data_IF_581159114155
#
_entry.id   IF_581159114155
#
_cell.length_a   1.000
_cell.length_b   1.000
_cell.length_c   1.000
_cell.angle_alpha   90.00
_cell.angle_beta   90.00
_cell.angle_gamma   90.00
#
_symmetry.space_group_name_H-M   'P 1'
#
loop_
_entity.id
_entity.type
_entity.pdbx_description
1 polymer ?
#
# COMPACT_ATOMS: atom_id res chain seq x y z
N UNK A 1 -33.34 11.05 12.27
CA UNK A 1 -32.46 11.62 13.49
C UNK A 1 -31.15 10.74 13.15
N UNK A 2 -30.39 10.89 12.42
CA UNK A 2 -28.94 9.85 12.41
C UNK A 2 -28.07 10.87 13.18
N UNK A 3 -27.56 10.55 14.41
CA UNK A 3 -26.76 11.36 15.25
C UNK A 3 -25.23 11.53 14.26
N UNK A 4 -24.84 12.93 14.42
CA UNK A 4 -23.27 13.33 14.08
C UNK A 4 -22.04 12.03 14.44
N UNK A 5 -21.95 10.73 13.66
CA UNK A 5 -20.69 10.22 13.54
C UNK A 5 -19.69 10.32 14.06
N UNK A 6 -19.72 9.02 14.70
CA UNK A 6 -17.95 9.14 15.47
C UNK A 6 -16.89 8.61 14.53
N UNK A 7 -16.75 9.26 13.14
CA UNK A 7 -15.58 9.03 12.47
C UNK A 7 -14.87 10.13 13.42
N UNK A 8 -14.54 11.07 13.71
CA UNK A 8 -13.27 11.25 14.62
C UNK A 8 -12.60 10.95 15.19
N UNK A 9 -13.23 9.03 16.00
CA UNK A 9 -12.44 8.41 16.97
C UNK A 9 -11.79 7.35 15.86
N UNK A 10 -12.05 6.98 14.73
CA UNK A 10 -11.47 5.96 13.70
C UNK A 10 -10.67 5.68 12.57
N UNK A 11 -9.54 6.97 12.70
CA UNK A 11 -9.09 6.99 11.47
C UNK A 11 -7.62 7.90 11.97
N UNK A 12 -6.83 8.61 10.94
CA UNK A 12 -5.75 9.50 10.68
C UNK A 12 -6.61 9.98 10.07
N UNK A 13 -6.54 11.40 10.86
CA UNK A 13 -7.32 13.04 9.93
C UNK A 13 -5.79 13.39 8.62
N UNK A 14 -6.47 13.49 7.79
CA UNK A 14 -5.34 13.95 6.74
C UNK A 14 -4.75 14.83 6.76
N UNK A 15 -4.83 15.76 7.93
CA UNK A 15 -4.14 16.90 8.51
C UNK A 15 -2.97 16.28 9.54
N UNK A 16 -3.28 15.25 9.74
CA UNK A 16 -2.21 14.13 10.88
C UNK A 16 -0.97 13.13 10.21
N UNK A 17 -1.49 13.15 9.00
CA UNK A 17 -0.47 12.17 7.82
C UNK A 17 0.27 13.09 7.47
N UNK A 18 0.15 14.05 6.92
CA UNK A 18 1.14 15.16 6.16
C UNK A 18 2.35 15.07 7.25
N UNK A 19 1.94 15.61 8.42
CA UNK A 19 3.01 16.06 9.41
C UNK A 19 3.94 14.35 9.43
N UNK A 20 3.12 13.10 9.62
CA UNK A 20 4.23 11.95 10.36
C UNK A 20 4.88 11.57 8.73
N UNK A 21 4.32 11.96 7.86
CA UNK A 21 4.81 11.32 6.39
C UNK A 21 6.27 12.20 6.35
N UNK A 22 6.30 13.69 6.74
CA UNK A 22 7.46 14.43 6.99
C UNK A 22 8.21 14.42 7.98
N UNK A 23 7.79 13.65 9.20
CA UNK A 23 9.04 13.05 10.36
C UNK A 23 9.26 11.93 9.70
N UNK A 24 8.53 10.94 9.03
CA UNK A 24 9.30 9.61 8.29
C UNK A 24 10.30 9.89 7.34
N UNK A 25 10.19 11.52 7.47
CA UNK A 25 11.28 11.53 5.74
C UNK A 25 10.59 11.35 4.35
N UNK A 26 9.80 11.21 4.43
CA UNK A 26 8.96 11.20 2.70
C UNK A 26 8.58 12.42 2.54
N UNK A 27 9.21 13.08 1.86
CA UNK A 27 8.74 14.80 1.02
C UNK A 27 7.96 14.47 0.33
N UNK A 28 6.84 14.53 0.32
CA UNK A 28 5.85 15.19 -0.63
C UNK A 28 5.84 16.59 -1.33
N UNK A 29 5.36 16.55 -2.60
CA UNK A 29 5.44 17.88 -3.04
C UNK A 29 4.60 19.15 -2.45
N UNK A 30 4.84 20.06 -1.81
CA UNK A 30 3.98 21.06 -0.83
C UNK A 30 3.41 21.49 -1.82
N UNK A 31 2.23 21.16 -2.48
CA UNK A 31 0.93 22.02 -3.72
C UNK A 31 0.80 23.11 -2.40
N UNK A 32 1.56 24.59 -3.27
CA UNK A 32 0.51 25.21 -2.14
C UNK A 32 -0.89 25.33 -2.43
N UNK A 33 -1.47 25.54 -1.20
CA UNK A 33 -2.86 25.58 -1.10
C UNK A 33 -3.63 26.84 -2.13
N UNK A 34 -4.00 26.92 -2.98
CA UNK A 34 -4.50 27.64 -3.90
C UNK A 34 -3.73 28.03 -5.47
N UNK A 35 -3.90 27.94 -6.57
CA UNK A 35 -3.60 27.73 -7.78
C UNK A 35 -3.01 26.62 -8.63
N UNK A 36 -3.24 25.52 -8.80
CA UNK A 36 -1.86 24.59 -9.49
C UNK A 36 -2.07 25.53 -11.14
N UNK A 37 -1.34 25.86 -11.56
CA UNK A 37 -0.78 26.30 -12.92
C UNK A 37 -0.37 24.83 -13.59
N UNK A 38 -1.23 24.16 -13.68
CA UNK A 38 -1.67 22.57 -14.43
C UNK A 38 -0.38 22.82 -15.61
N UNK A 39 0.64 22.97 -15.76
CA UNK A 39 1.29 22.79 -16.76
C UNK A 39 1.98 20.99 -16.38
N UNK A 40 1.35 20.08 -16.57
CA UNK A 40 1.46 18.71 -16.48
C UNK A 40 0.72 18.44 -18.63
N UNK A 41 1.56 17.99 -19.35
CA UNK A 41 1.25 17.18 -20.53
C UNK A 41 -0.38 16.96 -19.88
N UNK A 42 -1.15 17.67 -20.94
CA UNK A 42 -2.72 17.37 -21.02
C UNK A 42 -3.01 16.35 -20.44
N UNK A 43 -2.91 15.45 -19.79
CA UNK A 43 -3.38 13.97 -19.45
C UNK A 43 -4.92 14.25 -19.70
N UNK A 44 -5.11 13.79 -21.39
CA UNK A 44 -6.46 13.90 -22.03
C UNK A 44 -7.36 12.68 -21.16
N UNK A 45 -8.10 13.14 -19.91
CA UNK A 45 -8.63 11.96 -19.16
C UNK A 45 -9.67 11.58 -20.25
N UNK A 46 -9.89 10.09 -20.37
CA UNK A 46 -10.47 9.50 -21.79
C UNK A 46 -11.76 9.17 -20.96
N UNK A 47 -12.76 10.25 -21.55
CA UNK A 47 -14.05 10.36 -21.38
C UNK A 47 -14.58 8.96 -20.25
N UNK A 48 -15.68 9.31 -19.62
CA UNK A 48 -16.02 8.18 -18.64
C UNK A 48 -16.95 7.27 -19.64
N UNK A 49 -17.39 7.45 -20.34
CA UNK A 49 -18.11 6.17 -20.91
C UNK A 49 -16.97 4.92 -21.97
N UNK A 50 -16.27 5.82 -22.18
CA UNK A 50 -14.90 4.67 -22.65
C UNK A 50 -15.03 3.54 -21.85
N UNK A 51 -15.10 3.79 -20.89
CA UNK A 51 -14.49 2.61 -19.28
C UNK A 51 -14.81 1.78 -19.45
N UNK A 52 -16.15 0.96 -20.42
CA UNK A 52 -16.74 -0.23 -20.49
C UNK A 52 -15.48 -0.57 -21.37
N UNK A 53 -14.74 -0.26 -22.54
CA UNK A 53 -14.34 -0.28 -23.69
C UNK A 53 -12.97 -0.73 -23.32
N UNK A 54 -12.23 -0.50 -22.15
CA UNK A 54 -10.96 -0.77 -21.87
C UNK A 54 -10.63 -1.99 -21.74
N UNK A 55 -11.64 -3.27 -21.28
CA UNK A 55 -11.58 -4.99 -21.43
C UNK A 55 -12.16 -5.33 -22.32
N UNK A 56 -12.23 -4.83 -23.35
CA UNK A 56 -13.13 -4.92 -24.70
C UNK A 56 -11.70 -5.72 -25.49
N UNK A 57 -11.90 -6.45 -25.91
CA UNK A 57 -10.61 -6.73 -26.89
C UNK A 57 -10.73 -6.90 -28.15
N UNK A 58 -12.49 -6.76 -28.60
CA UNK A 58 -12.49 -6.56 -29.69
C UNK A 58 -13.83 -5.80 -30.01
N UNK A 59 -13.66 -4.74 -31.09
CA UNK A 59 -15.08 -3.87 -31.33
C UNK A 59 -15.70 -3.68 -32.73
N UNK A 60 -16.33 -3.09 -33.20
CA UNK A 60 -16.99 -2.99 -34.65
C UNK A 60 -16.35 -2.01 -35.12
N UNK A 61 -16.12 -2.08 -36.41
CA UNK A 61 -15.88 -0.75 -37.23
C UNK A 61 -16.57 0.42 -36.76
N UNK A 62 -17.70 0.47 -36.23
CA UNK A 62 -18.53 1.54 -36.35
C UNK A 62 -17.98 2.34 -34.74
N UNK A 63 -17.58 1.29 -33.83
CA UNK A 63 -17.71 1.19 -32.56
C UNK A 63 -16.30 2.01 -32.57
N UNK A 64 -15.25 1.80 -33.42
CA UNK A 64 -13.83 2.35 -33.52
C UNK A 64 -14.27 4.31 -33.97
N UNK A 65 -15.03 4.14 -34.68
CA UNK A 65 -15.07 5.26 -35.69
C UNK A 65 -15.61 6.07 -34.77
N UNK A 66 -16.67 5.58 -33.58
CA UNK A 66 -17.58 6.48 -32.82
C UNK A 66 -16.52 6.85 -31.90
N UNK A 67 -15.57 6.04 -31.16
CA UNK A 67 -14.18 6.29 -30.65
C UNK A 67 -13.35 7.63 -30.73
N UNK A 68 -12.65 7.26 -31.97
CA UNK A 68 -12.24 8.62 -33.02
C UNK A 68 -12.82 10.02 -32.81
N UNK A 69 -14.24 9.92 -33.19
CA UNK A 69 -15.40 11.26 -33.37
C UNK A 69 -15.46 11.89 -32.38
N UNK A 70 -15.01 10.67 -30.90
CA UNK A 70 -15.50 11.39 -29.60
C UNK A 70 -17.09 10.80 -28.92
N UNK A 71 -17.82 10.27 -29.88
CA UNK A 71 -18.82 10.08 -29.54
C UNK A 71 -19.66 8.87 -28.64
N UNK A 72 -20.55 8.90 -27.90
CA UNK A 72 -21.17 7.59 -27.37
C UNK A 72 -22.09 7.21 -27.85
N UNK A 73 -22.24 6.03 -28.46
CA UNK A 73 -23.14 5.27 -29.17
C UNK A 73 -24.29 4.67 -27.96
N UNK A 74 -23.85 4.79 -26.81
CA UNK A 74 -24.63 4.48 -25.99
C UNK A 74 -25.60 5.39 -25.10
N UNK A 75 -25.30 6.67 -25.58
CA UNK A 75 -26.18 7.92 -25.34
C UNK A 75 -27.54 8.02 -25.54
N UNK A 76 -28.25 7.96 -24.50
CA UNK A 76 -30.04 8.07 -25.26
C UNK A 76 -29.98 9.39 -25.53
N UNK A 77 -30.93 9.33 -27.73
CA UNK A 77 -30.98 10.37 -28.00
C UNK A 77 -30.69 10.15 -29.77
N UNK A 78 -31.29 10.91 -30.30
CA UNK A 78 -30.47 11.21 -31.81
C UNK A 78 -29.31 11.74 -31.86
N UNK A 79 -28.36 11.56 -32.77
CA UNK A 79 -26.95 12.19 -32.85
C UNK A 79 -27.27 12.91 -33.34
N UNK A 80 -26.72 14.52 -33.54
CA UNK A 80 -26.81 15.34 -34.30
C UNK A 80 -26.38 15.43 -35.49
N UNK A 81 -26.72 15.78 -36.65
CA UNK A 81 -26.14 15.66 -38.12
C UNK A 81 -24.49 15.63 -38.20
N UNK A 82 -24.19 16.81 -37.31
CA UNK A 82 -22.61 16.59 -37.40
C UNK A 82 -21.90 15.52 -36.81
N UNK A 83 -22.27 14.76 -35.72
CA UNK A 83 -21.68 13.53 -34.99
C UNK A 83 -21.92 12.55 -36.11
N UNK A 84 -23.26 12.51 -36.49
CA UNK A 84 -23.21 11.41 -37.59
C UNK A 84 -22.05 11.78 -38.92
N UNK A 85 -22.17 12.77 -39.49
CA UNK A 85 -21.08 13.00 -40.40
C UNK A 85 -19.78 12.86 -40.05
N UNK A 86 -19.27 13.10 -38.47
CA UNK A 86 -18.17 12.39 -37.77
C UNK A 86 -17.72 11.44 -38.22
N UNK A 87 -18.62 10.53 -37.17
CA UNK A 87 -18.39 9.27 -37.36
C UNK A 87 -19.10 8.58 -38.77
N UNK A 88 -19.03 9.31 -39.48
CA UNK A 88 -19.29 8.70 -41.37
C UNK A 88 -17.76 8.64 -41.95
N UNK A 89 -17.30 9.91 -41.13
CA UNK A 89 -15.70 10.17 -42.36
C UNK A 89 -14.61 9.30 -41.35
N UNK A 90 -14.86 9.17 -40.19
CA UNK A 90 -14.03 8.47 -39.44
C UNK A 90 -13.98 6.67 -39.78
N UNK A 91 -15.75 6.21 -40.30
CA UNK A 91 -15.72 4.69 -40.83
C UNK A 91 -15.27 4.71 -41.72
N UNK A 92 -15.17 5.66 -42.98
CA UNK A 92 -14.91 5.84 -44.03
C UNK A 92 -13.42 5.44 -44.46
N UNK A 93 -12.66 6.54 -43.40
CA UNK A 93 -11.30 6.41 -43.50
C UNK A 93 -10.83 5.03 -42.58
N UNK A 94 -11.11 4.02 -41.75
CA UNK A 94 -10.93 3.13 -41.24
C UNK A 94 -11.29 1.74 -41.87
N UNK A 95 -12.13 2.11 -43.05
CA UNK A 95 -12.72 0.68 -44.04
C UNK A 95 -11.57 0.85 -45.38
N UNK A 96 -11.09 2.18 -45.42
CA UNK A 96 -10.18 2.28 -46.57
C UNK A 96 -8.71 1.57 -45.49
N UNK A 97 -8.55 2.28 -44.47
CA UNK A 97 -7.52 1.39 -43.93
C UNK A 97 -7.00 -0.04 -43.50
N UNK A 98 -8.38 -0.49 -43.05
CA UNK A 98 -8.23 -2.28 -43.53
C UNK A 98 -8.27 -2.66 -44.68
N UNK A 99 -8.96 -1.72 -46.00
CA UNK A 99 -8.29 -2.51 -47.16
C UNK A 99 -7.35 -2.81 -47.65
N UNK A 100 -6.47 -1.34 -47.15
CA UNK A 100 -5.16 -1.37 -47.09
C UNK A 100 -4.09 -2.53 -47.03
N UNK A 101 -4.71 -3.29 -45.85
CA UNK A 101 -4.14 -3.93 -44.98
C UNK A 101 -3.32 -2.96 -43.71
N UNK A 102 -3.65 -2.33 -43.28
CA UNK A 102 -2.36 -1.72 -42.61
C UNK A 102 -3.36 -1.60 -41.01
N UNK A 103 -4.94 -1.63 -40.83
CA UNK A 103 -5.28 -2.31 -39.64
C UNK A 103 -5.91 -4.05 -39.91
N UNK A 104 -4.85 -4.41 -39.04
CA UNK A 104 -5.63 -6.29 -38.73
C UNK A 104 -6.81 -6.08 -38.48
N UNK A 105 -7.88 -6.81 -38.90
CA UNK A 105 -9.29 -6.84 -39.07
C UNK A 105 -9.46 -8.66 -39.16
N UNK A 106 -10.76 -8.94 -38.46
CA UNK A 106 -11.63 -10.46 -38.84
C UNK A 106 -12.19 -10.51 -40.31
N UNK A 107 -11.76 -11.71 -40.86
CA UNK A 107 -12.70 -12.08 -42.34
C UNK A 107 -13.48 -11.70 -42.64
N UNK A 108 -13.81 -11.03 -43.67
CA UNK A 108 -14.58 -10.59 -44.27
C UNK A 108 -16.22 -11.12 -44.37
N UNK A 109 -17.22 -10.35 -43.83
CA UNK A 109 -18.56 -10.99 -43.56
C UNK A 109 -19.48 -9.80 -44.58
N UNK A 110 -20.49 -10.25 -44.43
CA UNK A 110 -21.76 -9.57 -45.25
C UNK A 110 -22.00 -8.54 -44.68
N UNK A 111 -22.05 -8.11 -43.25
CA UNK A 111 -22.57 -7.06 -42.30
C UNK A 111 -21.06 -6.28 -41.78
N UNK A 112 -20.28 -5.97 -42.47
CA UNK A 112 -18.54 -5.52 -42.09
C UNK A 112 -18.34 -4.40 -41.44
N UNK A 113 -19.76 -3.48 -41.23
CA UNK A 113 -19.99 -2.69 -40.58
C UNK A 113 -20.10 -2.91 -38.57
N UNK A 114 -21.01 -4.20 -38.44
CA UNK A 114 -21.00 -4.75 -37.14
C UNK A 114 -20.78 -6.00 -36.78
N UNK A 115 -20.04 -6.90 -37.80
CA UNK A 115 -19.12 -8.00 -37.62
C UNK A 115 -17.69 -8.05 -37.67
N UNK A 116 -16.96 -6.67 -38.75
CA UNK A 116 -15.92 -6.87 -38.57
C UNK A 116 -15.16 -6.83 -37.76
N UNK A 117 -14.85 -7.53 -36.71
CA UNK A 117 -13.92 -6.98 -35.20
C UNK A 117 -12.39 -6.45 -35.51
N UNK A 118 -12.18 -5.23 -35.37
CA UNK A 118 -10.68 -5.15 -35.16
C UNK A 118 -10.30 -4.81 -33.50
N UNK A 119 -9.01 -5.11 -33.50
CA UNK A 119 -8.01 -4.93 -32.40
C UNK A 119 -7.94 -4.02 -32.30
N UNK A 120 -7.71 -3.41 -30.81
CA UNK A 120 -7.10 -2.01 -29.93
C UNK A 120 -5.59 -1.86 -30.68
N UNK A 121 -5.05 -2.83 -30.54
CA UNK A 121 -3.37 -2.94 -30.56
C UNK A 121 -3.36 -2.54 -32.12
N UNK A 122 -3.93 -2.95 -33.26
CA UNK A 122 -3.89 -2.32 -34.55
C UNK A 122 -4.32 -0.71 -35.08
N UNK A 123 -5.21 -0.83 -34.32
CA UNK A 123 -5.85 0.51 -34.45
C UNK A 123 -5.03 1.45 -33.32
N UNK A 124 -4.54 1.33 -32.82
CA UNK A 124 -3.49 2.53 -31.53
C UNK A 124 -2.30 2.14 -32.59
N UNK A 125 -1.39 1.41 -32.95
CA UNK A 125 -0.25 1.45 -34.18
C UNK A 125 -1.11 2.68 -35.55
N UNK A 126 -2.30 2.26 -36.11
CA UNK A 126 -2.26 3.14 -36.80
C UNK A 126 -2.84 4.79 -36.80
N UNK A 127 -3.28 4.80 -36.11
CA UNK A 127 -3.37 6.07 -35.22
C UNK A 127 -2.06 6.74 -34.28
N UNK A 128 -1.41 6.18 -34.07
CA UNK A 128 0.39 6.33 -33.90
C UNK A 128 0.98 7.09 -35.13
N UNK A 129 0.60 6.02 -36.02
CA UNK A 129 1.71 6.37 -37.37
C UNK A 129 0.71 7.54 -38.34
N UNK A 130 -0.36 8.10 -38.10
CA UNK A 130 -0.96 9.01 -38.72
C UNK A 130 -1.21 10.56 -37.37
N UNK A 131 -0.64 10.40 -36.31
CA UNK A 131 -0.87 11.36 -35.67
C UNK A 131 -2.19 11.35 -34.34
N UNK A 132 -2.96 10.70 -34.78
CA UNK A 132 -4.20 10.46 -34.05
C UNK A 132 -4.17 10.20 -32.74
N UNK A 133 -5.06 10.26 -32.07
CA UNK A 133 -4.83 9.91 -30.32
C UNK A 133 -6.08 9.00 -30.41
N UNK A 134 -5.81 7.89 -29.94
CA UNK A 134 -6.39 6.37 -29.42
C UNK A 134 -7.34 6.90 -28.43
N UNK A 135 -8.76 7.22 -27.93
CA UNK A 135 -9.65 7.96 -26.69
C UNK A 135 -9.07 6.51 -25.64
N UNK A 136 -8.83 5.18 -25.81
CA UNK A 136 -9.12 4.30 -24.95
C UNK A 136 -7.76 4.12 -24.77
N UNK A 137 -7.61 4.47 -23.43
CA UNK A 137 -6.03 4.08 -22.45
C UNK A 137 -5.70 3.17 -22.63
N UNK A 138 -4.46 2.84 -22.76
CA UNK A 138 -4.00 0.78 -22.70
C UNK A 138 -3.92 0.69 -21.33
N UNK A 139 -4.65 -0.25 -20.95
CA UNK A 139 -4.62 -1.63 -20.14
C UNK A 139 -3.06 -1.41 -19.65
N UNK A 140 -2.95 -1.09 -18.32
CA UNK A 140 -1.49 -0.85 -17.97
C UNK A 140 -1.24 -2.22 -18.03
N UNK A 141 -0.08 -2.36 -18.60
CA UNK A 141 0.48 -3.96 -18.61
C UNK A 141 0.55 -4.81 -17.00
N UNK A 142 -0.66 -5.39 -16.69
CA UNK A 142 0.12 -6.18 -15.88
C UNK A 142 1.41 -6.88 -15.86
N UNK A 143 2.13 -6.42 -13.90
CA UNK A 143 3.50 -6.24 -14.20
C UNK A 143 3.74 -8.22 -14.81
N UNK A 144 4.13 -8.32 -15.91
CA UNK A 144 4.80 -9.11 -16.00
C UNK A 144 5.81 -9.86 -14.96
N UNK A 145 5.11 -10.71 -13.63
CA UNK A 145 6.19 -11.09 -12.91
C UNK A 145 7.08 -12.38 -13.83
N UNK A 146 8.04 -11.97 -13.84
CA UNK A 146 9.06 -13.28 -14.65
C UNK A 146 8.70 -14.70 -13.95
N UNK A 147 9.18 -15.87 -14.89
CA UNK A 147 9.52 -16.72 -14.04
C UNK A 147 10.47 -17.07 -12.73
N UNK A 148 11.72 -15.88 -13.31
CA UNK A 148 12.63 -15.55 -12.84
C UNK A 148 12.56 -15.30 -11.35
N UNK A 149 11.72 -13.63 -10.98
CA UNK A 149 11.30 -13.22 -10.08
C UNK A 149 10.20 -14.43 -9.32
N UNK A 150 9.42 -14.98 -9.59
CA UNK A 150 8.44 -15.92 -8.86
C UNK A 150 9.58 -17.08 -8.32
N UNK A 151 10.54 -18.10 -9.03
CA UNK A 151 11.63 -18.93 -8.60
C UNK A 151 12.22 -18.20 -7.50
N UNK A 152 12.65 -16.56 -7.66
CA UNK A 152 13.69 -15.87 -6.76
C UNK A 152 12.76 -16.03 -5.17
N UNK A 153 11.43 -15.65 -5.45
CA UNK A 153 10.20 -15.24 -4.37
C UNK A 153 10.18 -16.41 -3.25
N UNK A 154 10.24 -17.53 -4.19
CA UNK A 154 10.28 -18.92 -3.56
C UNK A 154 11.26 -19.35 -2.69
N UNK A 155 12.63 -19.07 -3.25
CA UNK A 155 13.88 -19.30 -2.45
C UNK A 155 13.86 -18.38 -1.40
N UNK A 156 13.62 -16.85 -1.53
CA UNK A 156 13.75 -16.43 -0.56
C UNK A 156 13.07 -16.49 0.71
N UNK A 157 11.29 -16.84 0.49
CA UNK A 157 10.65 -17.16 1.58
C UNK A 157 10.94 -18.77 2.01
N UNK A 158 11.28 -19.92 1.01
CA UNK A 158 11.60 -20.71 2.07
C UNK A 158 13.38 -20.41 2.90
N UNK A 159 14.02 -19.93 2.66
CA UNK A 159 15.01 -19.51 3.54
C UNK A 159 14.75 -18.46 4.68
N UNK A 160 13.61 -17.40 4.47
CA UNK A 160 13.39 -17.06 6.26
C UNK A 160 12.38 -18.41 6.60
N UNK A 161 11.91 -18.96 6.20
CA UNK A 161 10.65 -20.41 6.95
C UNK A 161 12.32 -21.33 7.49
N UNK A 162 13.33 -21.28 7.04
CA UNK A 162 13.88 -21.92 7.49
C UNK A 162 15.09 -21.28 9.04
N UNK A 163 15.24 -19.64 8.36
CA UNK A 163 15.92 -19.18 9.48
C UNK A 163 14.74 -18.96 10.85
N UNK A 164 13.63 -18.75 10.18
CA UNK A 164 12.65 -18.96 11.60
C UNK A 164 12.09 -19.87 12.58
N UNK A 165 12.67 -21.38 11.60
CA UNK A 165 13.32 -22.83 12.35
C UNK A 165 14.19 -22.83 13.35
N UNK A 166 14.79 -22.53 12.70
CA UNK A 166 16.59 -21.92 13.41
C UNK A 166 16.53 -21.11 14.52
N UNK A 167 16.13 -19.90 14.75
CA UNK A 167 15.58 -19.05 15.35
C UNK A 167 15.13 -19.46 16.71
N UNK A 168 14.09 -20.71 16.38
CA UNK A 168 12.61 -21.05 17.05
C UNK A 168 13.88 -22.09 18.20
N UNK A 169 14.55 -23.32 17.21
CA UNK A 169 14.89 -23.97 17.98
C UNK A 169 16.52 -23.22 18.47
N UNK A 170 16.97 -22.32 18.41
CA UNK A 170 18.10 -22.24 19.13
C UNK A 170 17.44 -21.31 20.60
N UNK A 171 16.07 -20.51 20.36
CA UNK A 171 15.62 -19.80 21.81
C UNK A 171 14.73 -20.91 22.58
N UNK A 172 14.53 -22.51 21.97
CA UNK A 172 14.08 -23.33 22.99
C UNK A 172 15.61 -24.23 23.60
N UNK A 173 16.65 -24.17 22.31
CA UNK A 173 17.81 -24.68 23.10
C UNK A 173 18.65 -23.24 24.29
N UNK A 174 18.20 -22.60 24.25
CA UNK A 174 18.76 -21.85 25.19
C UNK A 174 17.93 -21.13 26.44
N UNK A 175 17.13 -21.81 26.39
CA UNK A 175 16.48 -22.10 27.91
C UNK A 175 17.32 -22.03 28.79
N UNK A 176 17.88 -20.62 29.25
CA UNK A 176 18.69 -20.26 30.54
C UNK A 176 18.18 -20.98 31.77
N UNK A 177 17.70 -21.05 31.98
CA UNK A 177 16.32 -22.11 32.90
C UNK A 177 17.38 -23.26 33.42
N UNK A 178 17.66 -23.84 32.82
CA UNK A 178 18.50 -25.75 32.97
C UNK A 178 19.85 -25.75 33.37
N UNK A 179 20.69 -24.47 33.50
CA UNK A 179 22.01 -24.38 33.57
C UNK A 179 22.77 -24.76 34.84
N UNK A 180 23.30 -25.85 34.88
CA UNK A 180 24.14 -26.29 36.53
C UNK A 180 24.30 -24.51 37.36
N UNK A 181 24.76 -23.74 36.78
CA UNK A 181 25.83 -22.95 37.58
C UNK A 181 24.70 -21.81 37.42
N UNK A 182 23.27 -22.04 37.48
CA UNK A 182 21.93 -21.16 37.69
C UNK A 182 21.51 -20.78 39.17
N UNK A 183 22.32 -20.13 39.78
CA UNK A 183 21.36 -20.04 41.21
C UNK A 183 19.95 -20.05 41.15
N UNK A 184 19.75 -20.59 42.12
CA UNK A 184 17.59 -20.79 42.35
C UNK A 184 17.21 -19.06 42.35
N UNK A 185 18.36 -18.03 43.39
CA UNK A 185 18.36 -16.87 43.48
C UNK A 185 18.34 -15.61 42.28
N UNK A 186 18.84 -16.28 40.99
CA UNK A 186 18.81 -15.11 39.38
C UNK A 186 17.98 -15.31 38.95
N UNK A 187 17.06 -17.22 39.05
CA UNK A 187 15.55 -16.64 38.29
C UNK A 187 14.28 -16.18 39.46
N UNK A 188 14.57 -16.46 40.56
CA UNK A 188 13.68 -15.56 41.43
C UNK A 188 13.84 -14.42 41.05
N UNK A 189 14.75 -13.75 41.17
CA UNK A 189 15.78 -12.14 40.99
C UNK A 189 14.86 -12.31 38.70
N UNK A 190 15.01 -12.96 38.25
CA UNK A 190 14.56 -12.05 36.74
C UNK A 190 13.41 -12.26 36.67
N UNK A 191 12.14 -13.20 37.26
CA UNK A 191 11.24 -13.37 37.53
C UNK A 191 10.31 -11.98 38.81
N UNK A 192 10.78 -11.97 39.37
CA UNK A 192 10.47 -10.61 40.19
C UNK A 192 10.71 -9.02 38.89
N UNK A 193 12.24 -9.20 38.60
CA UNK A 193 11.88 -7.90 37.87
C UNK A 193 11.25 -8.09 36.33
N UNK A 194 10.95 -8.87 35.80
CA UNK A 194 9.65 -8.60 34.72
C UNK A 194 8.24 -8.22 35.04
N UNK A 195 8.09 -8.90 36.25
CA UNK A 195 6.81 -8.68 36.91
C UNK A 195 7.13 -6.86 37.20
N UNK A 196 7.90 -6.54 37.95
CA UNK A 196 8.12 -4.96 38.32
C UNK A 196 8.25 -4.24 36.90
N UNK A 197 9.06 -5.06 36.09
CA UNK A 197 8.58 -4.09 34.64
C UNK A 197 7.49 -3.37 33.86
N UNK A 198 6.76 -4.87 33.97
CA UNK A 198 5.37 -4.99 33.74
C UNK A 198 4.56 -4.03 34.90
N UNK A 199 4.57 -3.72 35.70
CA UNK A 199 3.74 -3.00 36.86
C UNK A 199 4.23 -2.01 36.72
N UNK A 200 6.06 -1.57 36.50
CA UNK A 200 6.29 -0.27 37.30
C UNK A 200 5.69 1.10 35.90
N UNK A 201 4.87 2.17 36.22
CA UNK A 201 4.93 3.52 35.72
C UNK A 201 5.61 4.28 36.31
N UNK A 202 6.19 5.46 35.03
CA UNK A 202 6.98 6.62 35.85
C UNK A 202 5.74 7.42 36.60
N UNK A 203 4.62 7.24 36.04
CA UNK A 203 3.06 8.46 36.36
C UNK A 203 2.90 7.80 37.95
N UNK A 204 2.79 7.19 38.57
CA UNK A 204 2.55 6.38 39.51
C UNK A 204 3.16 6.95 41.17
N UNK A 205 4.09 7.75 40.89
CA UNK A 205 4.85 8.14 42.20
C UNK A 205 5.53 7.39 42.94
N UNK A 206 5.58 6.09 42.36
CA UNK A 206 6.49 4.85 42.66
C UNK A 206 7.77 5.29 42.49
N UNK A 207 8.53 5.01 43.29
CA UNK A 207 10.41 4.17 42.30
C UNK A 207 10.04 3.25 42.17
N UNK A 208 10.90 3.08 41.29
CA UNK A 208 11.15 1.17 40.09
C UNK A 208 11.43 0.68 41.56
N UNK A 209 12.46 1.05 42.50
CA UNK A 209 12.44 -0.08 43.66
C UNK A 209 11.41 0.02 44.54
N UNK A 210 10.42 0.67 44.70
CA UNK A 210 9.52 0.62 45.89
C UNK A 210 8.37 -0.33 44.89
N UNK A 211 8.29 -0.37 43.56
CA UNK A 211 7.35 -1.32 43.04
C UNK A 211 8.20 -3.04 42.84
N UNK A 212 9.84 -2.69 42.88
CA UNK A 212 10.26 -4.35 42.97
C UNK A 212 10.02 -5.05 44.54
N UNK A 213 10.45 -3.87 45.12
CA UNK A 213 10.03 -4.66 46.59
C UNK A 213 8.38 -5.19 46.86
N UNK A 214 7.71 -4.40 46.27
CA UNK A 214 5.95 -4.81 46.54
C UNK A 214 5.67 -5.99 45.71
N UNK A 215 6.73 -6.24 44.57
CA UNK A 215 6.59 -7.25 44.03
C UNK A 215 7.13 -8.72 44.63
N UNK A 216 8.44 -8.57 45.06
CA UNK A 216 9.17 -9.17 45.88
C UNK A 216 7.94 -9.82 46.86
N UNK A 217 7.46 -9.05 47.62
CA UNK A 217 6.40 -9.54 49.04
C UNK A 217 5.72 -10.53 48.53
N UNK A 218 4.94 -10.18 47.13
CA UNK A 218 4.14 -10.76 46.66
C UNK A 218 4.18 -11.75 46.27
N UNK A 219 5.81 -12.29 45.54
CA UNK A 219 5.91 -13.34 45.02
C UNK A 219 6.23 -14.15 45.59
N UNK A 220 7.36 -13.23 46.57
CA UNK A 220 8.11 -14.37 47.46
C UNK A 220 7.85 -13.94 49.02
N UNK A 221 6.60 -14.55 49.79
CA UNK A 221 6.75 -14.02 50.98
C UNK A 221 7.63 -14.94 52.37
N UNK A 222 8.09 -13.35 53.07
CA UNK A 222 8.93 -14.44 54.14
C UNK A 222 10.43 -14.44 53.30
N UNK A 223 10.44 -14.25 52.00
CA UNK A 223 12.45 -13.90 51.95
C UNK A 223 13.19 -12.90 52.78
N UNK A 224 14.61 -13.65 52.76
CA UNK A 224 15.40 -12.60 53.50
C UNK A 224 15.76 -11.17 53.20
N UNK A 225 15.98 -10.34 53.88
CA UNK A 225 16.24 -9.44 53.92
C UNK A 225 17.49 -9.18 53.09
N UNK A 226 18.32 -9.89 53.37
CA UNK A 226 19.66 -9.48 52.71
C UNK A 226 19.26 -10.09 51.08
N UNK A 227 18.58 -10.71 50.87
CA UNK A 227 18.24 -11.04 49.30
C UNK A 227 17.46 -10.30 49.35
N UNK A 228 16.41 -9.69 49.14
CA UNK A 228 15.13 -8.25 49.21
C UNK A 228 16.18 -7.10 48.81
N UNK A 229 17.48 -7.07 49.49
CA UNK A 229 18.36 -5.87 48.95
C UNK A 229 19.07 -6.12 47.78
N UNK A 230 19.49 -7.10 47.93
CA UNK A 230 20.45 -7.52 46.56
C UNK A 230 19.28 -7.53 45.34
N UNK A 231 18.09 -7.89 45.39
CA UNK A 231 17.08 -7.92 44.23
C UNK A 231 17.10 -6.72 43.87
N UNK A 232 16.72 -5.48 45.07
CA UNK A 232 16.40 -4.27 44.93
C UNK A 232 17.45 -3.43 44.28
N UNK A 233 18.55 -3.84 44.43
CA UNK A 233 19.95 -2.84 44.56
C UNK A 233 20.43 -2.81 43.08
N UNK A 234 19.91 -3.68 42.37
CA UNK A 234 20.06 -3.45 40.83
C UNK A 234 18.94 -2.22 39.89
N UNK A 235 17.99 -2.29 40.64
CA UNK A 235 17.13 -1.21 40.41
C UNK A 235 17.80 0.29 40.16
N UNK A 236 18.61 0.48 39.39
CA UNK A 236 18.56 1.87 39.11
C UNK A 236 18.39 2.43 37.39
N UNK A 237 16.81 1.75 37.15
CA UNK A 237 16.56 2.17 35.71
C UNK A 237 16.42 3.40 35.44
N UNK A 238 17.00 4.63 35.92
CA UNK A 238 16.14 5.93 36.15
C UNK A 238 17.44 7.03 36.96
N UNK A 239 18.65 6.72 37.36
CA UNK A 239 19.66 7.37 37.06
C UNK A 239 20.10 8.27 35.93
N UNK A 240 19.93 7.97 34.74
CA UNK A 240 20.28 9.05 33.61
C UNK A 240 19.09 10.13 33.96
N UNK A 241 17.84 10.18 33.90
CA UNK A 241 16.49 10.99 34.00
C UNK A 241 17.01 12.09 34.89
N UNK A 242 17.12 11.65 36.24
CA UNK A 242 18.07 13.16 37.22
C UNK A 242 18.98 13.66 37.30
N UNK A 243 19.78 12.92 36.48
CA UNK A 243 21.05 13.66 36.53
C UNK A 243 21.28 15.14 35.60
N UNK A 244 20.19 15.51 35.01
CA UNK A 244 19.69 16.98 34.46
C UNK A 244 19.80 17.66 35.06
N UNK A 245 19.04 17.53 36.49
CA UNK A 245 18.54 19.35 37.43
C UNK A 245 19.75 19.59 38.07
N UNK A 246 20.91 19.50 38.14
CA UNK A 246 22.09 19.74 38.74
C UNK A 246 23.20 19.93 38.32
N UNK A 247 23.33 21.32 37.60
CA UNK A 247 24.40 22.35 36.71
C UNK A 247 24.21 23.53 36.37
N UNK A 248 23.81 24.29 36.79
CA UNK A 248 24.42 25.63 37.21
C UNK A 248 23.58 26.94 37.86
N UNK A 249 24.09 27.24 39.05
CA UNK A 249 24.76 28.37 39.78
C UNK A 249 25.83 28.80 39.38
#
# INVERSE_FOLDING_TARGET
MTSPSDYDRIGFKVAEILPFLEQCGVTLPRGDAGSVPEIGPAERSAPDWVKPFISRRKFSLIQAAAFLAGVDLDTPGYFSDDEQAEIGRWRDTLADAVDAGEIEATTWSTDREREQALSHDSIRLWCQRYGYDWPIPEVDPQPVISAELLAENRRLNAEVERLKAELTEAKEGDSMADHEFWPEELDDCVSVWRAAAQRWKPTDGKTPKTVVEEVIDELHPGIEDAKKKRYSAVCNWDKDRNRKARTKE
#
